data_IF_553898175305
#
_entry.id   IF_553898175305
#
_cell.length_a   1.000
_cell.length_b   1.000
_cell.length_c   1.000
_cell.angle_alpha   90.00
_cell.angle_beta   90.00
_cell.angle_gamma   90.00
#
_symmetry.space_group_name_H-M   'P 1'
#
loop_
_entity.id
_entity.type
_entity.pdbx_description
1 polymer ?
#
# COMPACT_ATOMS: atom_id res chain seq x y z
N UNK A 1 29.38 9.49 -16.64
CA UNK A 1 28.15 9.97 -16.51
C UNK A 1 27.54 9.84 -16.42
N UNK A 2 26.17 10.00 -16.14
CA UNK A 2 24.88 10.37 -16.17
C UNK A 2 24.72 11.45 -16.67
N UNK A 3 24.44 11.06 -18.51
CA UNK A 3 24.14 12.26 -19.18
C UNK A 3 23.08 12.94 -18.51
N UNK A 4 22.57 14.40 -19.03
CA UNK A 4 21.52 15.26 -18.30
C UNK A 4 20.09 14.34 -18.82
N UNK A 5 19.18 14.16 -18.34
CA UNK A 5 17.66 13.59 -18.70
C UNK A 5 17.33 14.11 -19.08
N UNK A 6 16.50 13.93 -20.51
CA UNK A 6 15.90 14.57 -20.88
C UNK A 6 14.31 14.86 -20.69
N UNK A 7 13.95 14.25 -19.25
CA UNK A 7 12.67 15.01 -18.17
C UNK A 7 13.00 14.49 -17.46
N UNK A 8 12.84 15.94 -16.61
CA UNK A 8 13.43 15.58 -14.85
C UNK A 8 12.25 15.66 -14.39
N UNK A 9 11.95 14.13 -13.54
CA UNK A 9 10.91 13.92 -12.94
C UNK A 9 11.29 14.07 -11.42
N UNK A 10 10.76 15.15 -10.96
CA UNK A 10 11.02 15.68 -9.01
C UNK A 10 10.60 14.70 -7.68
N UNK A 11 9.45 14.36 -7.88
CA UNK A 11 9.00 13.11 -6.97
C UNK A 11 7.58 12.44 -7.67
N UNK A 12 7.04 11.58 -6.72
CA UNK A 12 5.74 11.10 -7.43
C UNK A 12 4.84 12.14 -6.58
N UNK A 13 3.98 12.69 -7.22
CA UNK A 13 2.81 13.38 -7.22
C UNK A 13 1.64 12.58 -6.49
N UNK A 14 1.37 11.52 -7.35
CA UNK A 14 0.12 10.45 -6.97
C UNK A 14 0.42 9.11 -7.29
N UNK A 15 -0.56 8.47 -6.56
CA UNK A 15 -0.89 6.54 -7.48
C UNK A 15 -2.10 6.61 -7.55
N UNK A 16 -2.53 5.75 -8.50
CA UNK A 16 -3.83 5.82 -8.92
C UNK A 16 -4.09 4.53 -8.25
N UNK A 17 -5.13 4.06 -7.94
CA UNK A 17 -5.88 2.42 -7.32
C UNK A 17 -6.98 1.99 -7.67
N UNK A 18 -7.25 1.63 -8.22
CA UNK A 18 -8.37 1.23 -8.61
C UNK A 18 -9.75 -0.19 -7.70
N UNK A 19 -10.89 0.11 -7.55
CA UNK A 19 -11.58 -0.32 -6.00
C UNK A 19 -12.61 -0.01 -6.48
N UNK A 20 -13.86 -1.01 -5.81
CA UNK A 20 -15.09 -1.02 -6.46
C UNK A 20 -16.21 -0.22 -5.77
N UNK A 21 -15.85 0.21 -4.59
CA UNK A 21 -16.57 1.39 -3.83
C UNK A 21 -16.03 1.83 -3.14
N UNK A 22 -16.13 3.15 -3.17
CA UNK A 22 -15.31 4.27 -2.13
C UNK A 22 -15.09 4.43 -0.79
N UNK A 23 -16.91 4.06 -0.45
CA UNK A 23 -17.45 4.06 0.94
C UNK A 23 -16.50 2.69 2.12
N UNK A 24 -16.77 1.89 1.17
CA UNK A 24 -15.57 0.52 1.18
C UNK A 24 -14.09 0.55 1.43
N UNK A 25 -13.78 1.36 0.52
CA UNK A 25 -12.17 1.91 0.24
C UNK A 25 -11.63 2.49 1.32
N UNK A 26 -12.47 3.66 2.07
CA UNK A 26 -12.52 5.01 2.63
C UNK A 26 -12.61 4.04 3.89
N UNK A 27 -13.04 3.33 4.20
CA UNK A 27 -13.26 2.29 5.69
C UNK A 27 -11.83 1.56 5.95
N UNK A 28 -11.03 1.32 4.87
CA UNK A 28 -9.65 0.81 5.10
C UNK A 28 -8.63 2.12 4.95
N UNK A 29 -8.41 2.59 4.37
CA UNK A 29 -7.31 3.89 3.87
C UNK A 29 -7.91 4.88 5.06
N UNK A 30 -8.78 5.16 5.59
CA UNK A 30 -9.42 5.91 6.61
C UNK A 30 -8.34 5.72 7.74
N UNK A 31 -8.22 4.04 8.51
CA UNK A 31 -7.73 3.57 8.95
C UNK A 31 -6.09 4.16 9.16
N UNK A 32 -5.65 4.39 7.79
CA UNK A 32 -4.20 4.61 7.33
C UNK A 32 -3.91 6.18 7.50
N UNK A 33 -4.83 6.92 7.83
CA UNK A 33 -4.86 7.94 7.78
C UNK A 33 -5.32 8.84 7.06
N UNK A 34 -5.99 8.41 5.56
CA UNK A 34 -6.62 8.84 4.53
C UNK A 34 -7.90 9.74 4.82
N UNK A 35 -8.11 10.79 4.27
CA UNK A 35 -9.49 11.73 4.15
C UNK A 35 -9.75 11.81 2.88
N UNK A 36 -10.85 11.89 2.05
CA UNK A 36 -11.57 12.66 0.88
C UNK A 36 -11.19 13.71 0.90
N UNK A 37 -10.16 14.38 -0.16
CA UNK A 37 -10.20 16.14 -0.17
C UNK A 37 -10.93 16.51 -1.30
N UNK A 38 -11.28 15.48 -2.43
CA UNK A 38 -11.95 15.65 -3.48
C UNK A 38 -12.41 14.67 -4.22
N UNK A 39 -13.82 15.06 -4.67
CA UNK A 39 -14.34 14.13 -5.68
C UNK A 39 -14.66 14.37 -7.37
N UNK A 40 -14.81 14.02 -7.91
CA UNK A 40 -14.97 14.10 -9.24
C UNK A 40 -16.31 14.15 -9.17
N UNK A 41 -17.60 14.79 -9.40
CA UNK A 41 -18.96 15.14 -9.48
C UNK A 41 -19.18 14.44 -11.26
N UNK A 42 -18.46 14.03 -12.18
CA UNK A 42 -18.78 13.50 -13.36
C UNK A 42 -18.19 12.02 -13.71
N UNK A 43 -16.82 11.91 -13.07
CA UNK A 43 -16.13 10.62 -12.92
C UNK A 43 -15.97 9.99 -11.79
N UNK A 44 -15.74 8.29 -11.59
CA UNK A 44 -15.13 7.65 -10.50
C UNK A 44 -14.16 8.09 -9.68
N UNK A 45 -13.87 9.24 -9.84
CA UNK A 45 -12.47 9.51 -9.09
C UNK A 45 -12.86 10.08 -8.23
N UNK A 46 -11.79 9.80 -6.65
CA UNK A 46 -11.67 10.58 -5.82
C UNK A 46 -10.30 10.43 -4.73
N UNK A 47 -9.96 12.11 -4.80
CA UNK A 47 -8.80 12.21 -4.29
C UNK A 47 -8.62 12.04 -3.01
N UNK A 48 -8.05 11.15 -2.27
CA UNK A 48 -7.86 11.12 -0.99
C UNK A 48 -5.91 11.63 -0.84
N UNK A 49 -5.87 11.89 0.83
CA UNK A 49 -4.68 12.77 1.41
C UNK A 49 -4.65 12.54 2.78
N UNK A 50 -3.41 12.11 3.04
CA UNK A 50 -3.26 12.05 4.61
C UNK A 50 -2.68 13.48 5.31
N UNK A 51 -2.11 13.88 6.22
CA UNK A 51 -1.98 15.24 6.87
C UNK A 51 -0.74 15.34 6.79
N UNK A 52 0.38 14.60 5.57
CA UNK A 52 1.72 14.65 5.37
C UNK A 52 1.32 14.97 3.93
N UNK A 53 0.61 15.08 3.13
CA UNK A 53 0.25 15.28 1.48
C UNK A 53 0.49 14.35 0.90
N UNK A 54 0.16 13.28 1.36
CA UNK A 54 0.80 12.04 0.51
C UNK A 54 -0.83 11.53 -0.27
N UNK A 55 -0.85 11.32 -1.13
CA UNK A 55 -2.03 11.62 -2.01
C UNK A 55 -2.09 9.98 -2.73
N UNK A 56 -3.44 9.80 -2.51
CA UNK A 56 -3.58 8.47 -3.29
C UNK A 56 -4.87 8.77 -4.34
N UNK A 57 -5.29 8.19 -5.85
CA UNK A 57 -6.44 8.71 -6.79
C UNK A 57 -7.08 6.96 -6.27
N UNK A 58 -8.22 7.40 -5.63
CA UNK A 58 -9.03 6.12 -6.03
C UNK A 58 -10.12 6.38 -6.87
N UNK A 59 -9.86 5.25 -8.08
CA UNK A 59 -11.00 5.00 -9.01
C UNK A 59 -11.64 4.45 -8.83
N UNK A 60 -13.17 4.48 -8.63
CA UNK A 60 -13.87 3.38 -8.02
C UNK A 60 -14.81 2.89 -8.75
N UNK A 61 -14.61 2.37 -9.92
CA UNK A 61 -14.98 1.81 -11.18
C UNK A 61 -14.55 0.70 -11.29
N UNK A 62 -14.01 -0.19 -10.45
CA UNK A 62 -13.98 -2.14 -10.92
C UNK A 62 -14.39 -2.70 -10.85
N UNK A 63 -14.72 -3.69 -11.75
CA UNK A 63 -15.75 -4.55 -12.04
C UNK A 63 -15.57 -5.73 -10.75
N UNK A 64 -16.88 -5.44 -9.90
CA UNK A 64 -17.13 -5.92 -8.90
C UNK A 64 -17.29 -7.79 -9.11
N UNK A 65 -17.58 -8.01 -10.07
CA UNK A 65 -17.52 -9.65 -10.04
C UNK A 65 -16.38 -10.67 -10.62
N UNK A 66 -16.03 -9.52 -10.72
CA UNK A 66 -14.49 -10.27 -11.47
C UNK A 66 -13.46 -11.57 -9.93
N UNK A 67 -14.36 -11.98 -9.05
CA UNK A 67 -13.56 -13.24 -8.47
C UNK A 67 -12.90 -12.77 -7.26
N UNK A 68 -13.36 -11.30 -7.00
CA UNK A 68 -12.08 -11.65 -5.40
C UNK A 68 -10.95 -11.63 -5.27
N UNK A 69 -10.07 -11.28 -6.65
CA UNK A 69 -8.77 -11.52 -7.05
C UNK A 69 -7.83 -10.68 -7.14
N UNK A 70 -6.65 -10.53 -7.00
CA UNK A 70 -5.87 -9.31 -7.64
C UNK A 70 -4.85 -9.68 -8.44
N UNK A 71 -5.22 -10.05 -10.30
CA UNK A 71 -4.77 -10.50 -11.24
C UNK A 71 -3.48 -10.22 -11.32
N UNK A 72 -2.92 -9.56 -10.99
CA UNK A 72 -1.10 -9.32 -10.81
C UNK A 72 -0.30 -9.59 -9.62
N UNK A 73 -0.95 -10.37 -8.67
CA UNK A 73 -0.42 -11.18 -7.30
C UNK A 73 -0.98 -12.51 -7.34
N UNK A 74 -2.27 -12.70 -7.49
CA UNK A 74 -2.76 -14.03 -7.36
C UNK A 74 -2.71 -14.85 -7.91
N UNK A 75 -2.49 -14.38 -9.22
CA UNK A 75 -2.40 -15.95 -10.05
C UNK A 75 -1.32 -16.07 -10.43
N UNK A 76 -0.98 -17.43 -11.02
CA UNK A 76 -0.06 -18.57 -11.19
C UNK A 76 1.00 -17.24 -12.39
N UNK A 77 0.03 -17.35 -13.22
CA UNK A 77 0.92 -16.38 -14.75
C UNK A 77 0.74 -15.18 -14.17
N UNK A 78 1.97 -14.49 -14.38
CA UNK A 78 2.46 -13.38 -14.24
C UNK A 78 2.56 -12.46 -14.81
N UNK A 79 1.42 -11.05 -14.80
CA UNK A 79 1.43 -9.94 -15.82
C UNK A 79 2.30 -9.09 -15.37
N UNK A 80 2.95 -8.01 -16.24
CA UNK A 80 3.58 -7.23 -16.05
C UNK A 80 2.66 -5.84 -15.48
N UNK A 81 2.96 -4.94 -14.65
CA UNK A 81 1.58 -3.76 -13.79
C UNK A 81 2.56 -3.60 -12.80
N UNK A 82 2.26 -2.44 -11.70
CA UNK A 82 2.19 -1.93 -10.63
C UNK A 82 2.03 -3.52 -9.61
N UNK A 83 2.75 -4.05 -8.52
CA UNK A 83 1.99 -4.74 -7.84
C UNK A 83 1.25 -4.20 -6.70
N UNK A 84 2.06 -3.06 -5.82
CA UNK A 84 1.67 -2.41 -4.79
C UNK A 84 2.47 -1.16 -4.70
N UNK A 85 1.76 -0.35 -3.40
CA UNK A 85 2.25 1.23 -2.69
C UNK A 85 2.83 0.98 -1.79
N UNK A 86 4.59 1.56 -1.78
CA UNK A 86 4.81 1.37 -0.07
C UNK A 86 4.57 2.42 0.28
N UNK A 87 4.19 2.63 1.74
CA UNK A 87 4.05 3.72 2.49
C UNK A 87 5.08 4.10 3.29
N UNK A 88 5.54 4.88 3.74
CA UNK A 88 6.33 5.07 5.13
C UNK A 88 5.68 5.41 6.30
N UNK A 89 6.03 4.73 7.04
CA UNK A 89 5.53 4.48 8.95
C UNK A 89 6.77 5.21 9.40
N UNK A 90 6.30 6.13 10.90
CA UNK A 90 7.68 6.17 11.41
C UNK A 90 7.91 4.76 12.64
N UNK A 91 6.90 4.26 13.19
CA UNK A 91 6.67 2.88 13.84
C UNK A 91 6.06 1.96 13.11
N UNK A 92 6.94 0.82 12.39
CA UNK A 92 6.09 -0.50 12.22
C UNK A 92 5.50 -0.91 13.23
N UNK A 93 6.08 -0.87 14.76
CA UNK A 93 5.34 -1.27 15.94
C UNK A 93 3.61 -1.14 16.05
N UNK A 94 3.69 0.33 16.15
CA UNK A 94 2.37 0.83 15.95
C UNK A 94 1.97 0.76 15.04
N UNK A 95 2.20 0.84 14.01
CA UNK A 95 1.50 0.43 12.49
C UNK A 95 0.80 -1.08 12.55
N UNK A 96 1.48 -2.48 13.22
CA UNK A 96 1.07 -3.20 13.33
C UNK A 96 -0.03 -3.45 14.47
N UNK A 97 0.17 -2.88 15.43
CA UNK A 97 -0.66 -2.68 16.66
C UNK A 97 -1.92 -2.37 16.62
N UNK A 98 -1.87 -0.95 15.59
CA UNK A 98 -3.23 -0.47 14.87
C UNK A 98 -3.58 -1.20 13.98
N UNK A 99 -3.10 -2.27 13.00
CA UNK A 99 -3.78 -2.90 11.80
C UNK A 99 -4.57 -3.84 12.80
N UNK A 100 -4.19 -4.24 14.03
CA UNK A 100 -4.92 -5.39 14.80
C UNK A 100 -6.33 -5.02 15.34
N UNK A 101 -5.97 -3.95 16.12
CA UNK A 101 -7.38 -2.72 16.59
C UNK A 101 -8.22 -2.54 15.68
N UNK A 102 -7.91 -2.86 13.92
CA UNK A 102 -8.65 -1.96 13.28
C UNK A 102 -9.29 -3.66 12.63
N UNK A 103 -8.74 -4.99 12.76
CA UNK A 103 -8.99 -5.54 12.41
C UNK A 103 -8.42 -6.39 10.59
N UNK A 104 -7.81 -5.37 10.56
CA UNK A 104 -7.11 -5.42 9.08
C UNK A 104 -5.85 -6.37 9.40
N UNK A 105 -5.87 -7.91 8.74
CA UNK A 105 -5.30 -8.84 8.36
C UNK A 105 -4.21 -7.97 8.00
N UNK A 106 -2.49 -8.48 8.33
CA UNK A 106 -1.53 -8.87 7.61
C UNK A 106 -1.19 -9.81 6.90
N UNK A 107 -1.10 -9.88 5.41
CA UNK A 107 -1.11 -10.91 4.05
C UNK A 107 0.36 -11.63 4.83
N UNK A 108 1.19 -10.29 4.56
CA UNK A 108 2.68 -10.74 4.45
C UNK A 108 3.75 -9.87 5.55
N UNK A 109 4.70 -10.72 6.33
CA UNK A 109 5.72 -9.80 7.32
C UNK A 109 5.00 -10.05 9.02
N UNK A 110 5.21 -9.50 9.85
CA UNK A 110 6.63 -8.67 9.60
C UNK A 110 7.90 -9.30 8.83
N UNK A 111 8.36 -8.60 8.10
CA UNK A 111 9.56 -9.01 7.13
C UNK A 111 10.55 -7.91 6.88
N UNK A 112 12.13 -8.40 7.05
CA UNK A 112 12.90 -7.05 6.61
C UNK A 112 13.84 -8.06 5.35
N UNK A 113 14.03 -7.02 4.26
CA UNK A 113 14.89 -7.45 3.08
C UNK A 113 16.09 -7.26 3.22
N UNK A 114 16.84 -7.25 4.75
CA UNK A 114 17.95 -7.07 5.34
C UNK A 114 19.20 -5.91 4.71
N UNK A 115 18.60 -5.24 3.96
CA UNK A 115 19.65 -3.97 3.19
C UNK A 115 20.14 -2.74 4.26
N UNK A 116 18.53 -2.47 5.02
CA UNK A 116 18.66 -0.62 4.86
C UNK A 116 17.64 -0.91 6.44
N UNK A 117 17.87 -1.98 7.27
CA UNK A 117 16.76 -2.14 8.38
C UNK A 117 15.72 -1.57 8.58
N UNK A 118 14.69 -1.43 7.44
CA UNK A 118 13.75 -1.77 7.31
C UNK A 118 12.69 -2.82 7.76
N UNK A 119 11.90 -2.74 7.88
CA UNK A 119 10.93 -3.97 8.29
C UNK A 119 9.44 -3.58 7.67
N UNK A 120 8.84 -4.23 6.76
CA UNK A 120 7.39 -3.98 6.00
C UNK A 120 6.97 -5.18 6.75
N UNK A 121 4.87 -4.57 6.70
CA UNK A 121 4.38 -5.51 6.30
C UNK A 121 3.18 -5.37 5.14
N UNK A 122 2.78 -6.24 4.92
CA UNK A 122 2.07 -6.46 3.13
C UNK A 122 0.37 -6.27 4.07
N UNK A 123 -0.63 -5.23 3.79
CA UNK A 123 -1.73 -5.21 3.65
C UNK A 123 -2.24 -5.61 2.65
N UNK A 124 -3.49 -5.97 2.42
CA UNK A 124 -4.84 -5.77 1.47
C UNK A 124 -5.75 -5.43 1.51
N UNK A 125 -6.33 -4.32 1.49
CA UNK A 125 -7.15 -3.51 0.92
C UNK A 125 -8.63 -4.07 0.75
N UNK A 126 -9.91 -3.39 0.62
CA UNK A 126 -11.12 -4.34 0.48
C UNK A 126 -11.69 -5.13 -0.93
N UNK A 127 -10.41 -5.00 -1.65
CA UNK A 127 -10.54 -4.89 -3.48
C UNK A 127 -8.67 -5.77 -3.26
N UNK A 128 -8.06 -6.32 -2.80
CA UNK A 128 -7.27 -6.54 -2.77
C UNK A 128 -6.01 -6.45 -3.28
N UNK A 129 -6.07 -5.10 -3.42
CA UNK A 129 -4.38 -4.24 -3.62
C UNK A 129 -4.03 -4.54 -2.19
N UNK A 130 -2.57 -4.69 -2.99
CA UNK A 130 -1.49 -4.60 -1.86
C UNK A 130 -1.03 -3.50 -1.60
N UNK A 131 -0.91 -2.84 -0.18
CA UNK A 131 -0.76 -2.12 0.35
C UNK A 131 0.68 -2.39 1.04
N UNK A 132 1.75 -2.23 1.03
CA UNK A 132 2.78 -2.41 1.93
C UNK A 132 3.05 -0.99 3.05
N UNK A 133 3.14 -0.90 4.27
CA UNK A 133 3.81 -0.50 5.04
C UNK A 133 5.14 -0.55 5.63
N UNK A 134 5.89 0.60 5.43
CA UNK A 134 7.54 -0.33 5.73
C UNK A 134 8.14 0.82 6.87
N UNK A 135 8.59 0.79 7.78
CA UNK A 135 9.10 1.54 8.79
C UNK A 135 10.44 1.15 9.34
N UNK A 136 11.54 1.68 9.76
CA UNK A 136 12.72 1.56 10.20
C UNK A 136 11.90 0.29 11.75
N UNK A 137 12.98 -0.28 11.58
CA UNK A 137 13.40 -1.24 12.85
C UNK A 137 13.59 -0.89 14.02
N UNK A 138 13.08 -0.63 15.26
CA UNK A 138 13.27 -0.07 16.18
C UNK A 138 14.04 -0.93 17.21
N UNK A 139 13.47 -1.92 17.40
CA UNK A 139 14.46 -3.27 17.43
C UNK A 139 13.78 -4.55 17.08
N UNK A 140 14.21 -5.33 16.31
CA UNK A 140 14.32 -6.53 16.35
C UNK A 140 13.35 -7.62 17.41
N UNK A 141 14.10 -7.48 18.39
CA UNK A 141 14.00 -8.15 19.53
C UNK A 141 12.77 -8.29 20.41
N UNK A 142 12.31 -7.11 19.83
CA UNK A 142 11.01 -6.32 20.59
C UNK A 142 9.48 -6.94 19.26
N UNK A 143 9.13 -6.95 17.95
CA UNK A 143 8.89 -7.37 16.98
C UNK A 143 8.71 -8.77 17.08
N UNK A 144 8.44 -9.30 17.87
CA UNK A 144 8.29 -11.21 17.45
C UNK A 144 7.73 -11.29 16.22
N UNK A 145 8.69 -12.41 15.28
CA UNK A 145 7.62 -13.16 14.22
C UNK A 145 8.66 -12.35 13.09
N UNK A 146 9.63 -11.24 13.52
CA UNK A 146 10.39 -11.07 12.17
C UNK A 146 11.16 -11.96 11.20
N UNK A 147 11.13 -12.07 9.92
CA UNK A 147 11.25 -13.18 8.89
C UNK A 147 12.45 -12.03 7.94
N UNK A 148 13.52 -12.97 8.02
CA UNK A 148 14.56 -12.08 6.98
C UNK A 148 13.98 -12.91 5.47
N UNK A 149 13.69 -11.72 4.70
CA UNK A 149 12.66 -12.46 3.00
C UNK A 149 14.52 -12.96 2.66
N UNK A 150 14.29 -14.46 2.05
CA UNK A 150 15.25 -15.23 1.02
C UNK A 150 14.08 -15.40 -0.31
N UNK A 151 14.97 -14.67 -1.56
CA UNK A 151 14.34 -14.77 -2.74
C UNK A 151 14.27 -16.21 -3.32
N UNK A 152 13.12 -16.93 -3.58
CA UNK A 152 13.19 -18.37 -4.38
C UNK A 152 13.72 -18.21 -5.08
N UNK A 153 14.95 -18.80 -5.72
CA UNK A 153 15.78 -19.28 -6.42
C UNK A 153 14.78 -19.94 -7.93
#
# INVERSE_FOLDING_TARGET
>A
MAGASAIEISRVDHIGIRVTDLDRAMRFYGVLGFEVRWKDPNDAVAVIKNRHDVELNLVFNANADAGKKNILMDVGEKYPGYTHVALRVESIRDAIAALREHGIRIAQGPVSFGLDGHVSVFVRDPDLNVVELRGREEDLSSLGGVTVYKPEN
#
